data_IF_761308632255
#
_entry.id   IF_761308632255
#
_cell.length_a   1.000
_cell.length_b   1.000
_cell.length_c   1.000
_cell.angle_alpha   90.00
_cell.angle_beta   90.00
_cell.angle_gamma   90.00
#
_symmetry.space_group_name_H-M   'P 1'
#
loop_
_entity.id
_entity.type
_entity.pdbx_description
1 polymer ?
#
# COMPACT_ATOMS: atom_id res chain seq x y z
N UNK A 1 -3.54 -10.57 -3.68
CA UNK A 1 -3.92 -8.99 -3.97
C UNK A 1 -2.75 -8.97 -3.23
N UNK A 2 -2.28 -7.59 -3.31
CA UNK A 2 -1.22 -6.83 -2.96
C UNK A 2 -1.45 -5.24 -2.56
N UNK A 3 -0.97 -4.64 -2.04
CA UNK A 3 -0.94 -2.99 -1.79
C UNK A 3 -0.22 -2.08 -3.26
N UNK A 4 0.66 -3.36 -4.06
CA UNK A 4 1.57 -2.78 -5.26
C UNK A 4 0.55 -2.48 -5.90
N UNK A 5 -0.52 -3.73 -6.44
CA UNK A 5 -1.47 -3.68 -7.19
C UNK A 5 -2.46 -2.81 -6.80
N UNK A 6 -2.97 -2.57 -5.81
CA UNK A 6 -4.19 -1.90 -5.72
C UNK A 6 -3.34 0.16 -5.74
N UNK A 7 -2.82 0.23 -5.58
CA UNK A 7 -1.87 1.60 -6.11
C UNK A 7 -1.92 1.67 -7.44
N UNK A 8 -1.61 0.35 -8.69
CA UNK A 8 -0.86 0.36 -9.31
C UNK A 8 -2.24 0.57 -10.26
N UNK A 9 -3.68 0.00 -9.59
CA UNK A 9 -4.79 0.27 -10.34
C UNK A 9 -5.94 1.13 -10.17
N UNK A 10 -5.27 2.15 -9.40
CA UNK A 10 -5.72 3.18 -9.09
C UNK A 10 -5.83 4.34 -9.79
N UNK A 11 -4.39 3.95 -10.53
CA UNK A 11 -3.49 4.66 -11.08
C UNK A 11 -3.61 4.35 -12.66
N UNK A 12 -3.60 3.13 -13.09
CA UNK A 12 -3.96 2.83 -14.11
C UNK A 12 -4.44 1.00 -14.18
N UNK A 13 -5.31 0.77 -14.65
CA UNK A 13 -5.58 -0.42 -14.82
C UNK A 13 -4.91 -1.27 -15.67
N UNK A 14 -4.42 -1.45 -17.03
CA UNK A 14 -3.42 -1.62 -17.60
C UNK A 14 -1.97 -1.88 -17.08
N UNK A 15 -1.83 -0.95 -15.64
CA UNK A 15 -0.23 -1.08 -15.39
C UNK A 15 -0.41 -2.27 -14.19
N UNK A 16 -1.84 -2.30 -13.38
CA UNK A 16 -1.99 -3.02 -12.73
C UNK A 16 -1.62 -4.46 -13.57
N UNK A 17 -2.36 -4.74 -14.39
CA UNK A 17 -2.41 -5.76 -14.78
C UNK A 17 -1.02 -6.20 -15.66
N UNK A 18 0.10 -5.13 -15.87
CA UNK A 18 1.08 -5.74 -16.82
C UNK A 18 2.40 -5.43 -15.43
N UNK A 19 1.90 -5.13 -14.03
CA UNK A 19 2.47 -5.52 -12.88
C UNK A 19 2.12 -6.80 -12.23
N UNK A 20 1.17 -7.74 -12.96
CA UNK A 20 1.07 -8.93 -12.69
C UNK A 20 1.50 -9.90 -13.61
N UNK A 21 1.22 -9.83 -14.86
CA UNK A 21 1.24 -10.51 -15.59
C UNK A 21 2.36 -10.31 -16.73
N UNK A 22 3.18 -8.79 -16.64
CA UNK A 22 4.18 -8.38 -17.27
C UNK A 22 5.29 -8.99 -17.23
N UNK A 23 6.50 -9.00 -18.30
CA UNK A 23 7.89 -9.23 -17.82
C UNK A 23 8.67 -8.37 -17.11
N UNK A 24 9.41 -8.87 -15.51
CA UNK A 24 9.87 -7.74 -14.94
C UNK A 24 10.95 -7.60 -15.31
N UNK A 25 11.89 -8.39 -16.33
CA UNK A 25 12.92 -7.72 -17.16
C UNK A 25 13.01 -6.34 -16.83
N UNK A 26 11.86 -5.53 -17.27
CA UNK A 26 11.74 -3.86 -17.29
C UNK A 26 11.75 -3.32 -15.97
N UNK A 27 11.83 -3.75 -14.88
CA UNK A 27 12.09 -2.75 -13.70
C UNK A 27 13.69 -1.85 -13.88
N UNK A 28 13.14 -0.49 -13.69
CA UNK A 28 14.39 -0.10 -13.61
C UNK A 28 14.44 0.12 -12.15
N UNK A 29 15.34 0.24 -11.67
CA UNK A 29 16.11 0.25 -10.55
C UNK A 29 16.37 1.67 -10.52
N UNK A 30 15.90 2.38 -9.00
CA UNK A 30 15.74 3.65 -9.06
C UNK A 30 16.46 4.22 -6.99
N UNK A 31 17.76 4.75 -7.38
CA UNK A 31 18.58 5.10 -6.58
C UNK A 31 17.58 6.21 -5.85
N UNK A 32 16.62 7.03 -5.80
CA UNK A 32 15.69 7.63 -5.08
C UNK A 32 15.05 7.03 -4.33
N UNK A 33 14.72 5.45 -4.35
CA UNK A 33 13.64 4.78 -3.70
C UNK A 33 14.64 4.41 -2.31
N UNK A 34 15.95 4.14 -2.49
CA UNK A 34 17.17 3.76 -1.49
C UNK A 34 17.08 5.13 -0.51
N UNK A 35 17.46 6.34 -0.98
CA UNK A 35 17.35 7.23 0.20
C UNK A 35 16.08 7.04 0.71
N UNK A 36 15.09 7.32 0.05
CA UNK A 36 13.51 7.25 0.22
C UNK A 36 13.07 6.38 1.59
N UNK A 37 13.80 5.44 1.82
CA UNK A 37 13.77 4.09 3.01
C UNK A 37 14.12 4.42 3.69
N UNK A 38 15.46 5.09 4.07
CA UNK A 38 16.39 5.70 4.61
C UNK A 38 15.73 6.71 5.71
N UNK A 39 15.43 7.82 4.84
CA UNK A 39 14.79 9.11 5.46
C UNK A 39 13.22 8.16 6.40
N UNK A 40 12.76 7.60 5.80
CA UNK A 40 11.67 6.61 5.80
C UNK A 40 11.78 5.66 7.61
N UNK A 41 12.79 5.03 7.48
CA UNK A 41 13.63 4.63 8.86
C UNK A 41 13.48 5.57 9.94
N UNK A 42 13.92 6.65 9.34
CA UNK A 42 14.33 7.79 10.61
C UNK A 42 13.61 8.35 11.50
N UNK A 43 12.37 8.80 10.30
CA UNK A 43 11.51 9.57 10.90
C UNK A 43 10.12 8.27 11.71
N UNK A 44 10.28 6.94 11.67
CA UNK A 44 9.46 6.05 12.17
C UNK A 44 10.44 5.66 13.36
N UNK A 45 11.69 5.88 13.51
CA UNK A 45 11.77 5.97 14.94
C UNK A 45 12.14 6.93 15.75
N UNK A 46 12.09 8.20 15.29
CA UNK A 46 11.60 9.31 15.57
C UNK A 46 10.32 9.00 16.49
N UNK A 47 8.96 8.79 15.53
CA UNK A 47 8.37 8.46 16.32
C UNK A 47 7.70 7.26 17.41
N UNK A 48 8.35 6.33 16.95
CA UNK A 48 8.76 5.24 17.91
C UNK A 48 9.51 4.97 19.06
N UNK A 49 10.02 6.39 19.48
CA UNK A 49 11.24 6.43 20.45
C UNK A 49 12.31 5.86 20.32
N UNK A 50 12.56 5.12 19.09
CA UNK A 50 13.41 4.15 19.07
C UNK A 50 13.16 2.51 19.40
N UNK A 51 11.90 2.76 19.79
CA UNK A 51 11.15 1.46 20.06
C UNK A 51 10.81 0.40 18.91
N UNK A 52 11.91 0.13 17.57
CA UNK A 52 11.17 -0.50 16.24
C UNK A 52 11.41 -2.07 16.33
N UNK A 53 10.72 -2.84 15.51
CA UNK A 53 11.08 -4.22 15.79
C UNK A 53 10.85 -4.69 14.26
N UNK A 54 11.40 -5.96 13.95
CA UNK A 54 11.12 -6.12 12.30
C UNK A 54 10.47 -7.52 13.17
N UNK A 55 8.94 -7.64 12.13
CA UNK A 55 8.12 -9.27 12.00
C UNK A 55 7.40 -9.17 13.33
N UNK A 56 6.94 -10.45 13.40
CA UNK A 56 5.46 -11.00 14.36
C UNK A 56 6.19 -11.28 15.60
N UNK A 57 7.09 -11.30 16.26
CA UNK A 57 7.91 -11.01 17.57
C UNK A 57 7.57 -9.83 18.02
N UNK A 58 7.80 -8.44 17.00
CA UNK A 58 7.68 -7.46 17.76
C UNK A 58 6.16 -6.77 17.95
N UNK A 59 5.03 -7.53 17.32
CA UNK A 59 3.80 -7.84 17.61
C UNK A 59 3.48 -8.19 18.58
N UNK A 60 3.87 -9.19 18.80
CA UNK A 60 4.03 -10.49 20.52
C UNK A 60 4.53 -9.17 21.81
N UNK A 61 5.43 -8.96 21.42
CA UNK A 61 6.50 -8.13 22.84
C UNK A 61 5.82 -6.66 23.06
N UNK A 62 5.10 -6.29 22.36
CA UNK A 62 4.43 -4.93 22.24
C UNK A 62 5.20 -3.64 22.05
N UNK A 63 6.18 -4.16 21.05
CA UNK A 63 7.31 -2.86 20.61
C UNK A 63 5.89 -1.40 20.23
N UNK A 64 6.63 -0.48 20.06
CA UNK A 64 6.08 0.69 19.89
C UNK A 64 6.12 0.89 18.41
N UNK A 65 6.84 0.09 17.74
CA UNK A 65 7.07 0.39 16.25
C UNK A 65 6.78 -1.20 15.48
N UNK A 66 6.53 -1.54 14.61
CA UNK A 66 6.82 -3.25 13.93
C UNK A 66 6.92 -3.10 12.24
N UNK A 67 8.24 -2.91 11.91
CA UNK A 67 8.20 -2.84 10.57
C UNK A 67 8.41 -4.85 10.27
N UNK A 68 8.37 -4.74 8.70
CA UNK A 68 8.69 -5.84 7.89
C UNK A 68 7.58 -7.16 7.81
N UNK A 69 6.39 -6.97 8.53
CA UNK A 69 5.34 -7.71 8.76
C UNK A 69 4.62 -7.78 7.84
N UNK A 70 4.94 -9.22 6.91
CA UNK A 70 3.98 -9.54 6.14
C UNK A 70 1.99 -10.22 6.75
N UNK A 71 1.29 -10.05 6.40
CA UNK A 71 0.25 -10.26 6.75
C UNK A 71 -0.63 -11.03 5.49
N UNK A 72 -1.01 -12.28 5.75
CA UNK A 72 -2.00 -13.01 4.17
C UNK A 72 -3.65 -13.12 5.23
N UNK A 73 -4.37 -12.48 3.91
CA UNK A 73 -5.81 -13.24 4.91
C UNK A 73 -6.72 -13.36 3.31
N UNK A 74 -7.70 -13.83 3.74
CA UNK A 74 -8.75 -14.18 2.68
C UNK A 74 -9.82 -12.47 2.67
N UNK A 75 -10.05 -12.34 1.87
CA UNK A 75 -10.75 -11.29 1.62
C UNK A 75 -11.86 -11.45 0.78
N UNK A 76 -13.04 -11.12 1.00
CA UNK A 76 -14.17 -11.04 0.28
C UNK A 76 -13.95 -12.52 -0.76
N UNK A 77 -15.08 -13.83 -0.37
CA UNK A 77 -15.34 -15.01 -1.38
C UNK A 77 -13.44 -15.33 -1.53
N UNK A 78 -13.06 -15.88 -0.92
CA UNK A 78 -11.35 -16.56 -1.14
C UNK A 78 -11.02 -15.58 -1.87
N UNK A 79 -10.61 -14.38 -2.31
CA UNK A 79 -9.75 -13.94 -2.80
C UNK A 79 -8.43 -13.72 -2.18
N UNK A 80 -6.85 -14.17 -2.19
CA UNK A 80 -6.09 -14.15 -1.35
C UNK A 80 -5.61 -12.51 -1.39
N UNK A 81 -5.08 -12.26 -0.51
CA UNK A 81 -4.66 -10.43 -0.10
C UNK A 81 -3.18 -10.85 0.71
N UNK A 82 -2.33 -9.97 0.68
CA UNK A 82 -0.76 -9.51 1.18
C UNK A 82 -1.12 -8.29 1.51
N UNK A 83 -0.60 -7.82 2.62
CA UNK A 83 -0.20 -6.48 2.49
C UNK A 83 1.50 -6.88 3.71
N UNK A 84 1.77 -5.47 3.43
CA UNK A 84 2.95 -5.60 4.02
C UNK A 84 3.41 -3.68 4.46
N UNK A 85 2.88 -3.58 5.74
CA UNK A 85 2.46 -2.55 6.06
C UNK A 85 3.84 -2.02 6.13
N UNK A 86 4.13 -0.50 5.78
CA UNK A 86 5.47 0.07 6.42
C UNK A 86 6.28 -0.11 7.32
N UNK A 87 4.78 0.86 8.47
CA UNK A 87 5.04 0.70 9.71
C UNK A 87 3.89 0.40 10.45
N UNK A 88 3.32 -1.04 11.49
CA UNK A 88 2.46 -0.56 12.24
C UNK A 88 2.71 -0.02 14.19
N UNK A 89 2.40 1.23 14.43
CA UNK A 89 2.44 1.78 15.54
C UNK A 89 1.30 1.46 16.70
N UNK A 90 1.67 1.49 17.64
CA UNK A 90 1.01 0.60 18.64
C UNK A 90 0.42 1.64 19.05
N UNK A 91 -0.66 1.39 19.87
CA UNK A 91 -2.00 2.26 20.37
C UNK A 91 -2.71 1.49 21.78
N UNK A 92 -2.88 2.40 22.50
CA UNK A 92 -4.28 1.92 23.66
C UNK A 92 -5.46 0.95 22.63
N UNK A 93 -5.98 -0.19 23.50
CA UNK A 93 -7.19 -0.68 23.08
C UNK A 93 -6.53 -2.53 22.86
N UNK A 94 -7.70 -3.24 23.10
CA UNK A 94 -7.73 -4.94 23.20
C UNK A 94 -7.16 -5.57 21.80
N UNK A 95 -6.48 -6.56 21.78
CA UNK A 95 -6.23 -7.15 20.14
C UNK A 95 -5.63 -8.48 21.21
N UNK A 96 -5.37 -9.53 20.45
CA UNK A 96 -5.19 -10.90 20.86
C UNK A 96 -3.68 -11.09 21.47
N UNK A 97 -3.18 -10.06 21.16
CA UNK A 97 -1.82 -9.62 21.99
C UNK A 97 -1.68 -8.93 23.48
N UNK A 98 -2.85 -8.68 23.96
CA UNK A 98 -3.21 -7.86 24.94
C UNK A 98 -3.59 -6.56 24.51
N UNK A 99 -3.18 -5.93 25.66
CA UNK A 99 -4.54 -4.21 26.21
C UNK A 99 -3.42 -3.24 25.39
N UNK A 100 -2.90 -3.93 24.20
CA UNK A 100 -2.88 -2.54 23.03
C UNK A 100 -3.15 -3.12 21.55
N UNK A 101 -3.51 -2.66 20.59
CA UNK A 101 -3.11 -2.98 19.01
C UNK A 101 -2.58 -2.29 18.36
N UNK A 102 -2.59 -2.74 16.99
CA UNK A 102 -1.24 -1.63 16.21
C UNK A 102 -2.42 -1.18 14.91
N UNK A 103 -2.16 0.23 14.86
CA UNK A 103 -2.54 0.91 13.56
C UNK A 103 -1.59 0.94 12.25
N UNK A 104 -2.21 0.92 11.45
CA UNK A 104 -1.13 1.20 9.92
C UNK A 104 -1.13 2.47 9.98
N UNK A 105 0.60 2.45 9.56
CA UNK A 105 1.00 3.44 9.11
C UNK A 105 1.74 3.43 7.30
N UNK A 106 1.45 5.11 6.74
CA UNK A 106 2.09 5.01 5.88
C UNK A 106 2.83 6.64 5.73
N UNK A 107 4.09 5.95 4.92
CA UNK A 107 4.46 6.71 5.04
C UNK A 107 4.95 7.82 3.55
N UNK A 108 5.07 9.18 3.25
CA UNK A 108 4.60 9.35 1.59
C UNK A 108 5.51 10.69 2.16
N UNK A 109 6.13 10.87 0.51
CA UNK A 109 6.83 12.24 0.50
C UNK A 109 5.97 13.53 -0.18
N UNK A 110 6.48 14.63 0.61
CA UNK A 110 5.11 15.73 0.27
C UNK A 110 4.48 15.89 1.01
N UNK A 111 3.18 17.05 0.79
CA UNK A 111 2.55 17.34 1.42
C UNK A 111 1.26 17.32 1.72
N UNK A 112 0.73 16.86 -0.09
CA UNK A 112 -0.61 16.16 -0.22
C UNK A 112 -1.01 14.47 0.07
N UNK A 113 -1.90 14.03 1.05
CA UNK A 113 -2.36 12.69 1.56
C UNK A 113 -3.60 12.59 -0.50
N UNK A 114 -2.84 11.51 -0.97
CA UNK A 114 -3.83 11.17 -2.29
C UNK A 114 -4.65 10.21 -1.61
N UNK A 115 -5.67 9.77 -3.11
CA UNK A 115 -6.30 8.72 -2.65
C UNK A 115 -5.53 7.36 -2.74
N UNK A 116 -4.45 7.39 -3.25
CA UNK A 116 -4.09 5.90 -2.92
C UNK A 116 -3.15 5.48 -2.00
N UNK A 117 -2.71 6.70 -1.19
CA UNK A 117 -2.44 6.78 0.49
C UNK A 117 -3.72 6.38 1.41
N UNK A 118 -4.59 6.53 0.87
CA UNK A 118 -6.27 6.70 2.01
C UNK A 118 -6.46 4.93 1.27
N UNK A 119 -6.30 4.75 -0.08
CA UNK A 119 -6.19 3.35 -0.15
C UNK A 119 -5.51 2.18 0.84
N UNK A 120 -4.71 2.38 0.32
CA UNK A 120 -3.48 2.18 1.44
C UNK A 120 -3.58 1.41 2.61
N UNK A 121 -3.95 2.56 3.52
CA UNK A 121 -4.31 2.55 4.45
C UNK A 121 -5.27 1.80 4.84
N UNK A 122 -6.24 1.95 4.36
CA UNK A 122 -7.47 1.19 4.33
C UNK A 122 -7.51 -0.27 3.85
N UNK A 123 -6.67 -0.80 3.17
CA UNK A 123 -6.86 -1.77 2.95
C UNK A 123 -5.80 -2.63 3.97
N UNK A 124 -4.49 -1.67 4.46
CA UNK A 124 -4.18 -2.68 4.90
C UNK A 124 -4.51 -2.60 6.27
N UNK A 125 -5.62 -2.30 6.66
CA UNK A 125 -6.41 -1.65 8.12
C UNK A 125 -7.21 -2.97 8.15
N UNK A 126 -8.32 -3.57 6.84
CA UNK A 126 -8.64 -4.50 7.11
C UNK A 126 -8.43 -5.87 7.02
N UNK A 127 -6.97 -5.99 6.63
CA UNK A 127 -6.28 -7.45 6.67
C UNK A 127 -6.24 -7.05 8.40
N UNK A 128 -5.57 -6.00 8.69
CA UNK A 128 -4.67 -6.18 10.35
C UNK A 128 -6.05 -6.35 11.06
N UNK A 129 -7.07 -5.91 11.15
CA UNK A 129 -8.09 -6.28 11.99
C UNK A 129 -8.39 -7.60 12.08
N UNK A 130 -8.59 -8.22 10.88
CA UNK A 130 -8.57 -9.99 11.05
C UNK A 130 -7.62 -10.14 11.53
N UNK A 131 -6.29 -9.94 11.06
CA UNK A 131 -5.33 -10.68 12.02
C UNK A 131 -4.93 -10.16 13.42
N UNK A 132 -5.31 -8.96 13.98
CA UNK A 132 -5.23 -8.82 15.14
C UNK A 132 -6.17 -9.22 16.50
N UNK A 133 -7.20 -9.20 15.61
CA UNK A 133 -8.71 -9.61 16.27
C UNK A 133 -9.18 -8.38 17.18
N UNK A 134 -9.19 -7.02 16.34
CA UNK A 134 -9.07 -5.86 17.29
C UNK A 134 -9.89 -4.77 15.74
N UNK A 135 -10.79 -3.82 16.30
CA UNK A 135 -11.23 -3.20 15.06
C UNK A 135 -10.50 -1.61 14.90
N UNK A 136 -10.10 -1.21 13.43
CA UNK A 136 -9.20 -0.15 13.39
C UNK A 136 -9.88 0.54 12.92
N UNK A 137 -9.95 2.06 13.72
CA UNK A 137 -11.40 3.46 13.47
C UNK A 137 -10.37 4.03 12.66
N UNK A 138 -9.15 4.09 13.08
CA UNK A 138 -8.18 5.43 12.32
C UNK A 138 -6.67 4.65 11.55
N UNK A 139 -6.04 5.35 10.90
CA UNK A 139 -4.57 5.10 10.78
C UNK A 139 -3.91 6.26 10.62
N UNK A 140 -2.26 6.12 10.33
CA UNK A 140 -1.60 7.28 10.26
C UNK A 140 -0.72 7.63 8.77
N UNK A 141 -1.45 8.74 8.26
CA UNK A 141 -0.20 9.13 7.33
C UNK A 141 1.00 9.68 7.75
N UNK A 142 2.02 9.43 7.26
CA UNK A 142 3.33 10.51 7.47
C UNK A 142 3.68 11.42 6.50
N UNK A 143 3.97 12.48 6.73
CA UNK A 143 4.58 13.00 5.60
C UNK A 143 5.72 13.85 5.85
N UNK A 144 6.56 13.64 4.80
CA UNK A 144 8.29 14.36 5.30
C UNK A 144 8.07 15.26 4.08
N UNK A 145 8.78 16.49 4.74
CA UNK A 145 8.88 17.67 3.85
C UNK A 145 10.20 18.48 4.36
N UNK A 146 11.33 18.59 3.53
CA UNK A 146 12.83 18.80 4.44
C UNK A 146 12.94 17.80 5.63
N UNK A 147 13.48 18.35 6.80
CA UNK A 147 13.50 17.88 8.52
C UNK A 147 12.19 18.09 9.11
N UNK A 148 11.21 18.11 8.51
CA UNK A 148 10.16 18.13 9.77
C UNK A 148 9.20 17.16 8.94
N UNK A 149 8.49 16.32 9.60
CA UNK A 149 6.89 15.03 9.91
C UNK A 149 6.20 15.63 10.42
N UNK A 150 5.43 15.45 9.51
CA UNK A 150 3.71 15.41 9.67
C UNK A 150 3.06 14.42 9.75
N UNK A 151 2.01 14.22 11.14
CA UNK A 151 1.64 13.53 11.27
C UNK A 151 -0.07 13.48 11.13
N UNK A 152 -0.66 12.75 10.24
CA UNK A 152 -2.02 13.21 9.99
C UNK A 152 -3.02 11.67 10.11
N UNK A 153 -4.09 11.67 11.61
CA UNK A 153 -4.79 11.13 11.55
C UNK A 153 -5.84 10.86 10.78
N UNK A 154 -5.97 9.09 10.04
CA UNK A 154 -7.53 9.19 9.25
C UNK A 154 -7.89 8.60 9.46
N UNK A 155 -9.49 8.57 9.52
CA UNK A 155 -10.64 7.94 10.17
C UNK A 155 -11.06 7.28 8.94
N UNK A 156 -11.24 5.91 9.21
CA UNK A 156 -11.13 5.10 8.23
C UNK A 156 -13.06 3.92 8.10
N UNK A 157 -13.84 5.18 8.12
CA UNK A 157 -15.02 5.41 8.09
C UNK A 157 -15.77 4.72 6.67
N UNK A 158 -17.02 4.29 7.01
CA UNK A 158 -17.55 2.75 6.23
C UNK A 158 -17.64 3.38 4.78
N UNK A 159 -17.74 4.34 4.55
CA UNK A 159 -17.94 4.94 3.16
C UNK A 159 -16.72 4.49 1.98
N UNK A 160 -15.12 5.22 3.04
CA UNK A 160 -13.46 5.29 2.64
C UNK A 160 -13.47 3.31 2.30
N UNK A 161 -14.09 2.30 3.25
CA UNK A 161 -14.22 0.67 3.61
C UNK A 161 -14.29 0.48 2.06
N UNK A 162 -16.08 0.43 1.84
CA UNK A 162 -16.76 0.25 0.87
C UNK A 162 -15.85 0.47 -0.83
N UNK A 163 -15.31 1.90 -0.67
CA UNK A 163 -15.14 2.29 -1.76
C UNK A 163 -13.67 1.11 -2.44
N UNK A 164 -12.72 1.10 -1.09
CA UNK A 164 -11.49 0.41 -1.30
C UNK A 164 -12.08 -1.20 -1.78
N UNK A 165 -13.34 -1.60 -1.18
CA UNK A 165 -13.45 -2.97 -1.24
C UNK A 165 -13.91 -2.73 -2.68
N UNK A 166 -14.91 -2.38 -3.27
CA UNK A 166 -15.16 -2.14 -4.63
C UNK A 166 -13.95 -2.71 -5.52
N UNK A 167 -12.91 -1.44 -5.19
CA UNK A 167 -11.37 -1.13 -6.17
C UNK A 167 -10.87 -2.59 -6.23
N UNK A 168 -10.92 -3.67 -4.95
CA UNK A 168 -10.22 -4.58 -4.64
C UNK A 168 -11.15 -5.58 -6.12
N UNK A 169 -12.18 -6.03 -5.54
CA UNK A 169 -13.39 -6.51 -6.64
C UNK A 169 -12.98 -6.34 -7.59
N UNK A 170 -13.02 -4.74 -8.59
CA UNK A 170 -12.83 -4.56 -10.09
C UNK A 170 -11.03 -4.99 -10.36
N UNK A 171 -10.54 -4.61 -9.48
CA UNK A 171 -8.95 -5.33 -9.74
C UNK A 171 -8.97 -6.36 -9.56
N UNK A 172 -9.49 -7.13 -9.24
CA UNK A 172 -9.76 -9.02 -8.86
C UNK A 172 -10.59 -9.14 -10.49
N UNK A 173 -11.21 -9.05 -10.88
CA UNK A 173 -11.94 -8.79 -12.61
C UNK A 173 -10.83 -8.66 -13.26
N UNK A 174 -10.08 -7.49 -13.32
CA UNK A 174 -9.16 -7.28 -14.26
C UNK A 174 -8.18 -7.92 -14.71
N UNK A 175 -7.86 -8.78 -13.44
CA UNK A 175 -6.89 -9.40 -13.21
C UNK A 175 -7.00 -11.14 -13.93
N UNK A 176 -8.63 -11.26 -14.25
CA UNK A 176 -9.00 -12.53 -14.56
C UNK A 176 -9.17 -12.65 -15.84
N UNK A 177 -9.75 -11.10 -16.43
CA UNK A 177 -9.74 -10.71 -17.78
C UNK A 177 -8.16 -10.27 -18.66
N UNK A 178 -8.68 -9.93 -19.93
CA UNK A 178 -7.20 -9.77 -21.02
C UNK A 178 -6.82 -8.00 -20.44
N UNK A 179 -5.31 -8.24 -21.21
CA UNK A 179 -5.36 -6.74 -20.95
C UNK A 179 -5.96 -5.47 -21.37
N UNK A 180 -5.95 -4.76 -19.71
CA UNK A 180 -7.28 -3.61 -20.51
C UNK A 180 -7.02 -2.31 -21.68
N UNK A 181 -7.38 -2.22 -22.30
CA UNK A 181 -7.00 -0.63 -22.80
C UNK A 181 -6.21 0.01 -22.48
N UNK A 182 -5.54 1.21 -23.70
CA UNK A 182 -4.93 2.37 -23.23
C UNK A 182 -6.30 3.09 -22.80
N UNK A 183 -5.93 3.82 -21.16
CA UNK A 183 -6.98 4.96 -21.21
C UNK A 183 -6.28 6.04 -21.72
N UNK A 184 -6.74 6.95 -22.24
CA UNK A 184 -6.15 8.06 -22.91
C UNK A 184 -5.71 9.29 -22.10
N UNK A 185 -5.57 8.95 -21.15
CA UNK A 185 -4.98 9.72 -19.69
C UNK A 185 -3.50 10.14 -20.35
N UNK A 186 -3.23 10.62 -20.71
CA UNK A 186 -1.70 10.76 -20.96
C UNK A 186 -0.96 10.84 -19.48
N UNK A 187 -1.35 11.91 -18.86
CA UNK A 187 -0.38 11.81 -17.21
C UNK A 187 -0.03 10.67 -16.64
N UNK A 188 -0.98 9.44 -16.89
CA UNK A 188 -0.98 8.23 -16.30
C UNK A 188 0.00 7.49 -17.03
N UNK A 189 0.25 7.79 -18.84
CA UNK A 189 1.15 6.82 -19.50
C UNK A 189 2.76 6.41 -18.93
N UNK A 190 2.84 7.70 -18.33
CA UNK A 190 4.27 8.35 -18.36
C UNK A 190 5.57 7.58 -17.24
N UNK A 191 4.67 6.48 -16.34
CA UNK A 191 5.02 5.46 -15.61
C UNK A 191 4.43 4.19 -15.54
N UNK A 192 4.41 3.69 -16.79
CA UNK A 192 4.06 2.67 -17.28
C UNK A 192 5.34 2.11 -17.59
N UNK A 193 5.85 0.98 -16.47
CA UNK A 193 7.15 0.28 -16.77
C UNK A 193 6.89 -1.08 -18.09
N UNK A 194 7.42 -0.53 -18.92
CA UNK A 194 7.42 -1.30 -20.36
C UNK A 194 6.42 -0.13 -21.65
N UNK A 195 6.62 0.80 -21.70
CA UNK A 195 7.04 2.16 -22.68
C UNK A 195 7.19 1.53 -24.20
N UNK A 196 7.92 0.42 -23.56
CA UNK A 196 8.57 -0.22 -25.63
C UNK A 196 7.64 -1.32 -25.86
N UNK A 197 6.62 -1.82 -24.61
CA UNK A 197 5.41 -2.82 -25.21
C UNK A 197 4.05 -1.99 -25.65
N UNK A 198 3.93 -1.08 -25.31
CA UNK A 198 2.74 0.27 -25.57
C UNK A 198 2.93 0.39 -27.28
N UNK A 199 4.05 0.93 -27.51
CA UNK A 199 4.53 1.41 -28.57
C UNK A 199 5.19 0.65 -29.75
N UNK A 200 5.53 -0.47 -29.44
CA UNK A 200 6.03 -1.56 -30.82
C UNK A 200 4.28 -1.90 -30.88
N UNK A 201 3.01 -2.46 -30.38
CA UNK A 201 2.00 -2.58 -30.92
C UNK A 201 0.91 -1.34 -32.00
N UNK A 202 1.49 -0.49 -31.31
CA UNK A 202 1.02 0.90 -31.92
C UNK A 202 1.37 1.00 -33.27
N UNK A 203 2.29 0.82 -33.68
CA UNK A 203 3.29 0.73 -35.33
C UNK A 203 2.76 -0.36 -35.57
N UNK A 204 2.56 -1.67 -35.11
CA UNK A 204 2.01 -2.63 -35.74
C UNK A 204 0.50 -2.84 -36.59
N UNK A 205 -0.40 -1.74 -35.82
CA UNK A 205 -1.31 -1.48 -36.38
C UNK A 205 -1.92 -0.19 -37.33
N UNK A 206 -0.86 0.49 -37.35
CA UNK A 206 -0.60 1.57 -38.53
C UNK A 206 -0.24 1.64 -39.78
N UNK A 207 -0.08 -0.03 -39.92
CA UNK A 207 0.24 -0.65 -41.27
C UNK A 207 -0.21 -1.59 -42.17
#
# INVERSE_FOLDING_TARGET
>A
MNTLYLKSFIRCKRKAWLDLKGNKSYEVWSAHKAIDKVNQYQIFSKLCNGEIYTGLKGCKNGYQGVIGLKIKGNFFQNIKAEIQPQLLFRTKGISKWGSYKYLPVVYKLGHKTTKEHLFDLAFSSILLESFQESKIEKGLVISSFGNKANVEEIYLNKKLRKKVLNVLLNLNECFKGFMPEITQDRKNVLFVHGKNFVTKKQKKMDI
#
